data_IF_964160229548
#
_entry.id   IF_964160229548
#
_cell.length_a   1.000
_cell.length_b   1.000
_cell.length_c   1.000
_cell.angle_alpha   90.00
_cell.angle_beta   90.00
_cell.angle_gamma   90.00
#
_symmetry.space_group_name_H-M   'P 1'
#
loop_
_entity.id
_entity.type
_entity.pdbx_description
1 polymer ?
#
# COMPACT_ATOMS: atom_id res chain seq x y z
N UNK A 1 0.78 -6.44 -4.27
CA UNK A 1 0.58 -7.89 -4.14
C UNK A 1 1.55 -8.48 -3.23
N UNK A 2 2.86 -8.32 -3.86
CA UNK A 2 4.09 -8.61 -3.08
C UNK A 2 4.46 -8.16 -1.50
N UNK A 3 3.97 -7.07 -1.72
CA UNK A 3 3.86 -6.61 0.03
C UNK A 3 3.16 -7.35 0.49
N UNK A 4 1.87 -7.70 0.63
CA UNK A 4 0.83 -8.38 1.55
C UNK A 4 1.13 -9.46 1.14
N UNK A 5 1.99 -10.22 0.46
CA UNK A 5 2.70 -11.62 0.37
C UNK A 5 3.40 -11.84 1.74
N UNK A 6 4.40 -10.73 2.01
CA UNK A 6 5.38 -10.41 3.36
C UNK A 6 4.86 -9.99 4.30
N UNK A 7 3.28 -9.89 4.66
CA UNK A 7 2.74 -9.65 5.84
C UNK A 7 2.24 -10.85 6.23
N UNK A 8 2.92 -11.66 7.94
CA UNK A 8 2.68 -12.44 8.12
C UNK A 8 1.28 -12.71 8.54
N UNK A 9 0.12 -11.68 8.57
CA UNK A 9 -1.09 -11.37 9.66
C UNK A 9 -1.71 -11.24 8.50
N UNK A 10 -1.55 -11.32 6.95
CA UNK A 10 -2.49 -11.10 5.88
C UNK A 10 -3.77 -11.74 5.93
N UNK A 11 -3.35 -12.89 5.95
CA UNK A 11 -5.00 -13.83 6.32
C UNK A 11 -6.18 -13.15 6.83
N UNK A 12 -5.45 -12.51 8.19
CA UNK A 12 -6.76 -11.92 9.08
C UNK A 12 -7.15 -11.00 8.48
N UNK A 13 -6.76 -9.65 7.56
CA UNK A 13 -7.42 -8.62 7.22
C UNK A 13 -7.73 -9.47 5.60
N UNK A 14 -7.26 -9.99 4.85
CA UNK A 14 -7.71 -10.76 4.05
C UNK A 14 -9.30 -10.65 3.06
N UNK A 15 -9.45 -11.55 4.39
CA UNK A 15 -11.50 -11.57 4.16
C UNK A 15 -12.05 -10.30 4.28
N UNK A 16 -11.56 -9.44 5.37
CA UNK A 16 -12.25 -8.01 4.54
C UNK A 16 -11.98 -7.08 3.93
N UNK A 17 -10.80 -7.65 2.90
CA UNK A 17 -10.10 -6.59 1.87
C UNK A 17 -10.78 -7.67 0.54
N UNK A 18 -11.40 -8.42 0.13
CA UNK A 18 -11.62 -9.04 -0.76
C UNK A 18 -12.60 -8.67 -1.41
N UNK A 19 -12.56 -7.13 -2.01
CA UNK A 19 -13.26 -6.62 -2.84
C UNK A 19 -13.80 -7.29 -3.93
N UNK A 20 -15.30 -7.41 -4.31
CA UNK A 20 -16.16 -8.02 -5.45
C UNK A 20 -16.88 -7.04 -5.70
N UNK A 21 -17.26 -7.03 -7.29
CA UNK A 21 -17.88 -5.85 -7.69
C UNK A 21 -20.08 -6.52 -6.89
N UNK A 22 -20.37 -6.88 -6.20
CA UNK A 22 -21.36 -7.27 -5.02
C UNK A 22 -21.18 -6.26 -3.87
N UNK A 23 -19.87 -5.68 -3.78
CA UNK A 23 -19.67 -4.70 -2.38
C UNK A 23 -20.53 -3.91 -2.67
N UNK A 24 -21.52 -3.75 -1.26
CA UNK A 24 -22.02 -2.41 -0.74
C UNK A 24 -21.37 -1.29 0.01
N UNK A 25 -22.50 -0.60 0.14
CA UNK A 25 -21.31 0.82 1.11
C UNK A 25 -21.18 0.21 2.52
N UNK A 26 -22.02 -0.58 3.09
CA UNK A 26 -21.81 -1.38 4.22
C UNK A 26 -20.78 -2.56 4.32
N UNK A 27 -20.46 -3.25 2.97
CA UNK A 27 -18.91 -3.96 3.00
C UNK A 27 -18.11 -3.07 3.32
N UNK A 28 -17.18 -1.85 2.39
CA UNK A 28 -16.84 -0.80 2.63
C UNK A 28 -16.55 0.18 4.01
N UNK A 29 -17.75 -0.14 4.69
CA UNK A 29 -18.26 0.52 5.93
C UNK A 29 -17.27 -0.49 7.15
N UNK A 30 -17.53 -2.33 6.22
CA UNK A 30 -17.18 -3.14 7.48
C UNK A 30 -15.61 -3.18 7.90
N UNK A 31 -14.98 -3.14 6.18
CA UNK A 31 -14.20 -3.42 5.79
C UNK A 31 -12.86 -1.84 6.56
N UNK A 32 -13.40 -0.47 6.13
CA UNK A 32 -12.77 0.81 6.54
C UNK A 32 -12.60 0.33 8.38
N UNK A 33 -13.73 -0.15 8.91
CA UNK A 33 -13.31 -0.71 10.23
C UNK A 33 -12.20 -1.77 10.45
N UNK A 34 -12.42 -2.81 9.46
CA UNK A 34 -11.01 -3.82 10.07
C UNK A 34 -9.70 -2.71 9.69
N UNK A 35 -9.98 -2.59 8.32
CA UNK A 35 -8.31 -1.98 7.74
C UNK A 35 -7.77 -0.41 9.13
N UNK A 36 -8.58 -0.10 10.06
CA UNK A 36 -8.44 0.92 11.24
C UNK A 36 -8.06 0.01 12.78
N UNK A 37 -8.05 -0.84 12.74
CA UNK A 37 -7.90 -1.69 13.64
C UNK A 37 -6.41 -2.45 13.19
N UNK A 38 -6.11 -2.69 12.01
CA UNK A 38 -5.15 -3.48 11.57
C UNK A 38 -4.05 -3.11 12.19
N UNK A 39 -3.04 -3.58 12.86
CA UNK A 39 -1.49 -3.75 13.06
C UNK A 39 -0.48 -4.53 12.63
N UNK A 40 -0.51 -4.87 11.37
CA UNK A 40 0.58 -5.81 10.66
C UNK A 40 0.88 -5.09 9.36
N UNK A 41 2.07 -5.34 9.66
CA UNK A 41 2.39 -5.02 7.96
C UNK A 41 3.40 -5.77 7.57
N UNK A 42 4.49 -6.02 6.29
CA UNK A 42 5.15 -6.32 5.51
C UNK A 42 6.75 -6.68 6.13
N UNK A 43 6.63 -7.92 6.24
CA UNK A 43 8.27 -8.07 6.83
C UNK A 43 9.62 -8.26 5.60
N UNK A 44 10.55 -7.35 5.52
CA UNK A 44 11.65 -7.48 4.28
C UNK A 44 12.70 -7.42 5.77
N UNK A 45 13.12 -9.02 4.99
CA UNK A 45 14.86 -9.00 5.42
C UNK A 45 15.80 -7.97 4.29
N UNK A 46 17.19 -7.81 5.71
CA UNK A 46 18.01 -7.62 5.18
C UNK A 46 18.15 -7.25 3.26
N UNK A 47 17.97 -8.43 2.77
CA UNK A 47 19.00 -8.68 1.17
C UNK A 47 17.76 -8.20 0.59
N UNK A 48 16.08 -8.03 1.09
CA UNK A 48 15.16 -7.69 0.14
C UNK A 48 15.39 -6.01 0.33
N UNK A 49 15.81 -4.83 1.01
CA UNK A 49 15.89 -3.70 1.27
C UNK A 49 16.20 -2.75 0.07
N UNK A 50 16.96 -3.70 -0.55
CA UNK A 50 18.20 -2.93 -1.86
C UNK A 50 16.89 -3.24 -2.76
N UNK A 51 16.82 -4.27 -3.27
CA UNK A 51 15.12 -4.51 -4.06
C UNK A 51 13.93 -3.88 -3.79
N UNK A 52 13.81 -3.12 -2.89
CA UNK A 52 12.61 -1.95 -2.41
C UNK A 52 13.55 -0.67 -2.20
N UNK A 53 14.62 0.01 -2.39
CA UNK A 53 15.23 0.95 -2.83
C UNK A 53 15.02 1.01 -4.13
N UNK A 54 15.34 0.11 -4.80
CA UNK A 54 15.76 0.34 -6.41
C UNK A 54 14.23 0.46 -6.79
N UNK A 55 13.18 -0.12 -6.34
CA UNK A 55 11.74 -0.04 -7.19
C UNK A 55 11.09 1.50 -6.64
N UNK A 56 11.48 1.48 -5.57
CA UNK A 56 11.02 3.24 -4.92
C UNK A 56 12.00 3.99 -5.56
N UNK A 57 12.86 4.25 -5.84
CA UNK A 57 13.67 5.08 -6.51
C UNK A 57 13.60 5.18 -8.24
N UNK A 58 12.85 3.87 -8.65
CA UNK A 58 12.21 3.95 -10.13
C UNK A 58 10.97 4.52 -10.07
N UNK A 59 10.16 4.78 -8.84
CA UNK A 59 9.06 5.54 -9.18
C UNK A 59 9.32 7.09 -8.20
N UNK A 60 10.31 7.60 -8.05
CA UNK A 60 10.49 8.95 -7.25
C UNK A 60 10.10 10.09 -8.23
N UNK A 61 10.64 10.22 -9.53
CA UNK A 61 10.13 11.15 -10.72
C UNK A 61 8.26 11.37 -10.14
N UNK A 62 7.77 10.27 -10.24
CA UNK A 62 6.39 10.14 -10.01
C UNK A 62 6.01 10.83 -8.89
N UNK A 63 6.52 10.13 -7.60
CA UNK A 63 6.36 10.81 -6.26
C UNK A 63 6.67 12.34 -6.01
N UNK A 64 7.58 13.18 -6.90
CA UNK A 64 7.86 14.27 -6.70
C UNK A 64 6.58 14.85 -7.63
N UNK A 65 6.55 14.49 -8.61
CA UNK A 65 5.00 15.18 -9.68
C UNK A 65 4.23 15.19 -8.96
N UNK A 66 4.00 13.74 -7.93
CA UNK A 66 2.24 14.10 -7.40
C UNK A 66 2.56 14.98 -6.43
N UNK A 67 4.24 14.70 -5.46
CA UNK A 67 3.64 15.98 -4.31
C UNK A 67 3.40 17.63 -4.90
N UNK A 68 3.82 17.65 -6.37
CA UNK A 68 3.46 19.53 -6.68
C UNK A 68 2.33 19.55 -6.81
N UNK A 69 1.41 18.47 -7.29
CA UNK A 69 0.06 18.29 -8.05
C UNK A 69 -0.76 19.33 -6.75
N UNK A 70 -1.23 20.58 -6.84
CA UNK A 70 -2.08 21.33 -5.89
C UNK A 70 -3.12 21.21 -5.45
N UNK A 71 -3.63 20.03 -6.18
CA UNK A 71 -5.16 19.68 -6.16
C UNK A 71 -5.05 18.31 -5.18
N UNK A 72 -3.79 17.60 -4.92
CA UNK A 72 -3.48 16.78 -3.76
C UNK A 72 -3.73 17.11 -2.34
N UNK A 73 -3.71 18.56 -2.37
CA UNK A 73 -3.90 19.22 -0.69
C UNK A 73 -5.12 19.04 -0.23
N UNK A 74 -6.42 19.28 -0.96
CA UNK A 74 -7.44 18.66 -0.42
C UNK A 74 -7.22 17.50 -0.13
N UNK A 75 -6.50 16.81 -0.13
CA UNK A 75 -7.02 15.34 0.22
C UNK A 75 -5.90 15.24 1.02
N UNK A 76 -6.17 15.50 2.67
CA UNK A 76 -5.06 14.85 3.71
C UNK A 76 -4.68 13.70 3.67
N UNK A 77 -4.85 12.91 3.95
CA UNK A 77 -5.15 11.15 3.91
C UNK A 77 -4.00 10.85 2.43
N UNK A 78 -4.05 11.42 1.49
CA UNK A 78 -3.64 11.33 0.31
C UNK A 78 -1.88 11.61 0.26
N UNK A 79 -2.04 12.71 0.78
CA UNK A 79 -0.76 13.76 1.23
C UNK A 79 -0.08 12.86 2.15
N UNK A 80 -0.45 11.90 3.03
CA UNK A 80 -0.03 11.25 4.21
C UNK A 80 0.65 9.95 4.01
N UNK A 81 -0.49 9.58 2.98
CA UNK A 81 0.74 8.27 2.02
C UNK A 81 1.65 8.95 1.08
N UNK A 82 1.73 9.90 0.53
CA UNK A 82 2.78 10.66 0.20
C UNK A 82 4.14 10.18 1.03
N UNK A 83 3.96 11.39 1.30
CA UNK A 83 4.66 11.23 2.86
C UNK A 83 5.44 10.64 3.33
N UNK A 84 4.44 9.17 3.69
CA UNK A 84 5.45 7.95 3.84
C UNK A 84 5.72 7.29 2.97
N UNK A 85 5.20 7.32 2.14
CA UNK A 85 6.27 6.53 1.06
C UNK A 85 7.52 7.14 0.60
N UNK A 86 7.34 8.66 0.33
CA UNK A 86 8.65 9.33 0.33
C UNK A 86 10.22 9.36 1.47
N UNK A 87 9.40 9.59 2.41
CA UNK A 87 10.01 9.44 3.67
C UNK A 87 10.98 7.97 3.35
N UNK A 88 10.19 7.00 3.18
CA UNK A 88 11.08 5.39 3.15
C UNK A 88 11.97 5.43 2.18
N UNK A 89 11.52 6.14 0.77
CA UNK A 89 12.46 6.05 0.03
C UNK A 89 13.90 6.90 -0.05
N UNK A 90 13.59 8.28 0.69
CA UNK A 90 14.92 8.75 1.01
C UNK A 90 15.92 8.11 2.22
N UNK A 91 15.17 7.85 3.30
CA UNK A 91 15.67 6.68 4.01
C UNK A 91 16.47 5.67 3.73
N UNK A 92 16.19 5.15 2.32
CA UNK A 92 16.62 3.69 1.73
C UNK A 92 17.86 4.38 0.85
N UNK A 93 17.73 5.37 0.24
CA UNK A 93 18.48 6.07 -0.64
C UNK A 93 19.69 6.81 0.20
N UNK A 94 19.83 7.45 1.19
CA UNK A 94 20.86 7.74 2.05
C UNK A 94 21.26 6.72 2.69
N UNK A 95 21.26 5.32 2.91
CA UNK A 95 21.76 4.53 3.27
C UNK A 95 22.71 3.59 2.33
N UNK A 96 24.36 3.50 2.62
CA UNK A 96 24.57 2.87 1.86
C UNK A 96 24.60 1.11 2.12
N UNK A 97 25.65 0.23 2.87
CA UNK A 97 25.07 -1.18 2.15
C UNK A 97 23.94 -1.44 3.29
N UNK A 98 22.68 -1.53 2.51
CA UNK A 98 21.52 -2.59 2.84
C UNK A 98 21.37 -3.43 3.87
N UNK A 99 22.39 -4.11 3.15
CA UNK A 99 22.48 -5.51 3.19
C UNK A 99 23.55 -6.11 5.04
N UNK A 100 23.96 -4.62 5.27
CA UNK A 100 24.95 -5.18 6.72
C UNK A 100 24.18 -3.94 7.61
N UNK A 101 23.09 -3.48 7.84
CA UNK A 101 22.60 -2.42 9.15
C UNK A 101 22.55 -2.92 10.21
N UNK A 102 22.82 -1.95 11.29
CA UNK A 102 22.66 -2.21 12.51
C UNK A 102 20.95 -3.01 12.84
N UNK A 103 20.99 -3.45 13.57
CA UNK A 103 19.70 -3.83 14.66
C UNK A 103 18.65 -2.46 14.72
N UNK A 104 19.27 -1.67 15.05
CA UNK A 104 18.48 -0.13 15.62
C UNK A 104 17.64 0.39 13.77
N UNK A 105 18.68 0.34 13.23
CA UNK A 105 18.51 1.10 11.59
C UNK A 105 17.36 0.06 10.79
N UNK A 106 17.81 -1.42 11.11
CA UNK A 106 16.40 -2.35 10.30
C UNK A 106 15.21 -2.37 11.11
N UNK A 107 15.17 -2.11 12.56
CA UNK A 107 14.13 -1.46 12.89
C UNK A 107 13.35 -0.45 12.96
N UNK A 108 14.14 0.09 12.79
CA UNK A 108 13.50 1.99 11.93
C UNK A 108 12.86 1.79 10.90
N UNK A 109 13.43 1.09 9.72
CA UNK A 109 12.94 0.71 8.87
C UNK A 109 11.71 0.10 8.05
N UNK A 110 11.60 -1.44 9.19
CA UNK A 110 10.57 -1.84 9.30
C UNK A 110 9.47 -1.05 9.87
N UNK A 111 9.40 -0.34 10.57
CA UNK A 111 7.99 0.76 10.94
C UNK A 111 7.77 1.87 10.09
N UNK A 112 9.09 2.40 8.87
CA UNK A 112 8.23 2.84 8.26
C UNK A 112 7.38 2.31 7.00
N UNK A 113 8.59 1.16 6.47
CA UNK A 113 7.73 0.11 5.61
C UNK A 113 6.21 -0.16 6.32
N UNK A 114 6.13 -0.09 7.66
CA UNK A 114 4.58 -0.69 8.22
C UNK A 114 3.95 0.17 8.03
N UNK A 115 4.02 1.58 8.33
CA UNK A 115 3.47 2.65 8.20
C UNK A 115 2.93 3.30 7.17
N UNK A 116 4.08 3.62 6.06
CA UNK A 116 3.95 3.37 4.62
C UNK A 116 2.75 2.76 3.89
N UNK A 117 2.75 1.12 4.39
CA UNK A 117 1.66 0.08 4.02
C UNK A 117 0.14 0.51 4.89
N UNK A 118 0.06 0.31 5.90
CA UNK A 118 -1.37 1.02 6.58
C UNK A 118 -1.75 2.14 5.99
N UNK A 119 -1.14 3.06 5.23
CA UNK A 119 -1.52 3.93 5.25
C UNK A 119 -2.17 3.58 3.17
N UNK A 120 -1.40 3.50 2.84
CA UNK A 120 -1.82 2.82 1.40
C UNK A 120 -3.08 1.66 1.41
N UNK A 121 -3.31 1.07 2.49
CA UNK A 121 -4.73 0.03 2.39
C UNK A 121 -5.43 0.79 2.58
N UNK A 122 -5.53 1.89 3.54
CA UNK A 122 -6.85 2.64 3.71
C UNK A 122 -6.92 3.55 2.59
N UNK A 123 -5.96 3.97 2.01
CA UNK A 123 -6.01 4.87 0.71
C UNK A 123 -6.46 4.23 -0.37
N UNK A 124 -6.12 2.56 -0.45
CA UNK A 124 -6.18 2.23 -1.30
C UNK A 124 -8.11 2.02 -1.59
N UNK A 125 -8.45 1.23 0.28
CA UNK A 125 -10.06 1.42 -0.03
C UNK A 125 -10.85 2.54 -0.14
N UNK A 126 -10.63 3.31 0.20
CA UNK A 126 -11.22 4.66 -0.25
C UNK A 126 -11.43 5.17 -2.12
N UNK A 127 -10.07 4.51 -2.60
CA UNK A 127 -10.33 4.76 -4.19
C UNK A 127 -11.13 3.52 -4.65
N UNK A 128 -11.10 2.49 -4.34
CA UNK A 128 -11.76 1.44 -4.52
C UNK A 128 -13.36 1.70 -4.08
N UNK A 129 -13.69 2.38 -3.41
CA UNK A 129 -15.05 3.00 -3.42
C UNK A 129 -15.20 3.70 -4.75
N UNK A 130 -14.46 5.09 -4.11
CA UNK A 130 -14.70 5.77 -5.23
C UNK A 130 -14.72 5.42 -6.79
N UNK A 131 -14.11 4.75 -7.23
CA UNK A 131 -14.29 3.48 -8.40
C UNK A 131 -15.32 3.11 -8.86
N UNK A 132 -15.47 2.31 -7.81
CA UNK A 132 -17.32 1.63 -7.80
C UNK A 132 -18.33 3.04 -8.23
N UNK A 133 -18.66 4.07 -7.30
CA UNK A 133 -19.26 5.13 -7.25
C UNK A 133 -19.43 5.71 -8.56
N UNK A 134 -18.16 6.35 -8.98
CA UNK A 134 -17.43 7.23 -9.95
C UNK A 134 -17.82 6.53 -11.41
N UNK A 135 -16.78 5.11 -11.97
CA UNK A 135 -16.29 4.61 -12.52
C UNK A 135 -16.57 2.97 -12.69
N UNK A 136 -17.73 2.72 -12.33
CA UNK A 136 -18.22 1.02 -12.50
C UNK A 136 -16.88 0.45 -13.14
N UNK A 137 -16.65 0.82 -14.53
CA UNK A 137 -15.60 0.34 -15.07
C UNK A 137 -14.39 -0.34 -15.00
N UNK A 138 -13.84 0.57 -14.65
CA UNK A 138 -12.46 0.44 -13.75
C UNK A 138 -12.46 -0.07 -12.71
N UNK A 139 -13.71 0.40 -11.64
CA UNK A 139 -13.38 -0.76 -10.41
C UNK A 139 -13.69 -2.28 -11.10
N UNK A 140 -14.64 -2.39 -12.05
CA UNK A 140 -14.32 -3.87 -12.22
C UNK A 140 -13.02 -4.78 -12.23
N UNK A 141 -12.56 -4.12 -12.86
CA UNK A 141 -11.00 -4.48 -13.28
C UNK A 141 -10.08 -4.41 -11.81
N UNK A 142 -10.60 -2.92 -11.08
CA UNK A 142 -9.39 -3.21 -10.44
C UNK A 142 -9.56 -4.01 -8.96
N UNK A 143 -11.01 -4.75 -9.42
CA UNK A 143 -11.69 -5.61 -7.97
C UNK A 143 -11.16 -6.95 -8.58
N UNK A 144 -10.66 -7.52 -9.68
CA UNK A 144 -10.41 -8.63 -10.34
C UNK A 144 -8.90 -8.63 -9.82
N UNK A 145 -8.26 -7.46 -10.09
CA UNK A 145 -6.59 -7.15 -9.89
C UNK A 145 -6.55 -7.10 -8.25
N UNK A 146 -7.35 -7.42 -7.41
CA UNK A 146 -6.77 -7.25 -6.16
C UNK A 146 -5.81 -7.41 -5.48
N UNK A 147 -4.87 -6.89 -4.75
CA UNK A 147 -3.67 -6.96 -3.79
C UNK A 147 -3.46 -8.15 -3.19
N UNK A 148 -5.23 -8.13 -2.37
CA UNK A 148 -5.24 -9.15 -1.05
C UNK A 148 -5.97 -10.20 -1.79
N UNK A 149 -6.44 -10.61 -2.68
CA UNK A 149 -6.90 -12.10 -2.94
C UNK A 149 -5.59 -12.63 -4.15
N UNK A 150 -4.46 -13.59 -3.84
CA UNK A 150 -3.73 -13.97 -4.13
C UNK A 150 -3.90 -15.08 -5.57
N UNK A 151 -5.35 -15.24 -5.89
CA UNK A 151 -5.87 -15.93 -7.05
C UNK A 151 -6.48 -14.76 -8.27
N UNK A 152 -6.02 -13.46 -7.92
CA UNK A 152 -6.76 -12.54 -8.44
C UNK A 152 -6.34 -12.17 -9.94
N UNK A 153 -7.18 -12.48 -11.70
CA UNK A 153 -6.90 -12.19 -12.48
C UNK A 153 -7.60 -11.35 -13.45
N UNK A 154 -6.47 -10.66 -13.74
CA UNK A 154 -7.13 -9.67 -15.31
C UNK A 154 -8.38 -10.44 -16.04
N UNK A 155 -7.69 -11.74 -16.33
CA UNK A 155 -8.59 -12.43 -17.61
C UNK A 155 -9.99 -13.21 -17.17
N UNK A 156 -10.58 -12.69 -18.31
CA UNK A 156 -12.46 -13.62 -17.75
C UNK A 156 -11.79 -14.44 -18.62
N UNK A 157 -12.44 -15.80 -18.06
CA UNK A 157 -12.73 -17.38 -18.78
C UNK A 157 -14.49 -17.45 -19.30
#
# INVERSE_FOLDING_TARGET
>A
REWAARDPAVDAIRVDLRITTTWTDKDFARASRAVARYDSGPVFEEQDLEALRDCLAGHRDLLLRLLENPVLFEHEAFTDVLRAVFHLADELENRGDLSALPSSDTAHLAGDIKRAYLLLIREWLQYMRHLKDTYPYLFSLAARTNPFDPQASAVVA
#
